data_IF_167786253052
#
_entry.id   IF_167786253052
#
_cell.length_a   1.000
_cell.length_b   1.000
_cell.length_c   1.000
_cell.angle_alpha   90.00
_cell.angle_beta   90.00
_cell.angle_gamma   90.00
#
_symmetry.space_group_name_H-M   'P 1'
#
loop_
_entity.id
_entity.type
_entity.pdbx_description
1 polymer ?
#
# COMPACT_ATOMS: atom_id res chain seq x y z
N UNK A 1 -1.35 9.92 8.99
CA UNK A 1 -2.35 10.70 8.24
C UNK A 1 -3.15 9.66 7.52
N UNK A 2 -4.60 10.30 7.30
CA UNK A 2 -5.69 9.19 7.05
C UNK A 2 -6.13 10.33 6.08
N UNK A 3 -6.79 10.08 4.90
CA UNK A 3 -8.36 10.19 4.01
C UNK A 3 -8.98 9.02 4.26
N UNK A 4 -10.22 9.96 4.46
CA UNK A 4 -11.75 9.32 4.16
C UNK A 4 -12.70 10.14 3.06
N UNK A 5 -13.72 10.30 2.73
CA UNK A 5 -14.49 10.26 1.76
C UNK A 5 -14.70 11.71 1.48
N UNK A 6 -14.55 12.93 2.59
CA UNK A 6 -14.42 14.26 3.15
C UNK A 6 -13.44 14.59 3.11
N UNK A 7 -12.39 14.34 3.63
CA UNK A 7 -11.08 15.42 4.25
C UNK A 7 -9.60 14.26 4.33
N UNK A 8 -8.63 15.25 5.08
CA UNK A 8 -7.83 14.31 4.58
C UNK A 8 -7.03 14.84 6.02
N UNK A 9 -6.55 14.30 7.40
CA UNK A 9 -5.75 14.39 8.47
C UNK A 9 -4.89 13.85 8.52
N UNK A 10 -3.84 14.18 9.47
CA UNK A 10 -3.04 13.87 10.34
C UNK A 10 -3.72 14.06 12.01
N UNK A 11 -2.70 13.13 12.93
CA UNK A 11 -2.63 13.13 14.19
C UNK A 11 -1.59 13.16 14.56
N UNK A 12 -1.50 14.34 15.54
CA UNK A 12 0.14 14.70 16.41
C UNK A 12 0.71 13.40 17.10
N UNK A 13 1.88 12.75 17.33
CA UNK A 13 1.83 11.61 18.28
C UNK A 13 2.82 12.89 18.91
N UNK A 14 2.76 12.56 20.22
CA UNK A 14 2.04 12.18 21.53
C UNK A 14 0.79 12.09 22.06
N UNK A 15 0.24 13.18 21.59
CA UNK A 15 -0.94 13.75 21.78
C UNK A 15 -2.50 13.52 21.24
N UNK A 16 -1.91 13.27 20.11
CA UNK A 16 -3.27 12.16 19.06
C UNK A 16 -4.08 13.74 18.44
N UNK A 17 -3.30 14.88 19.17
CA UNK A 17 -4.37 16.03 18.55
C UNK A 17 -4.84 15.64 16.77
N UNK A 18 -6.25 16.14 16.49
CA UNK A 18 -6.23 15.90 15.01
C UNK A 18 -5.81 17.09 14.05
N UNK A 19 -6.04 16.98 13.18
CA UNK A 19 -5.39 18.78 12.24
C UNK A 19 -5.66 18.21 10.39
N UNK A 20 -6.59 19.13 10.11
CA UNK A 20 -6.87 18.91 9.17
C UNK A 20 -6.25 19.21 7.93
N UNK A 21 -5.78 18.46 7.14
CA UNK A 21 -4.97 19.02 6.36
C UNK A 21 -5.80 19.63 5.04
N UNK A 22 -6.76 18.87 4.33
CA UNK A 22 -7.74 19.37 3.58
C UNK A 22 -9.15 18.64 3.54
N UNK A 23 -10.15 19.44 3.59
CA UNK A 23 -11.26 19.33 3.29
C UNK A 23 -11.57 17.86 2.21
N UNK A 24 -12.95 18.36 1.28
CA UNK A 24 -13.47 17.30 -0.07
C UNK A 24 -12.58 18.12 -1.36
N UNK A 25 -12.13 17.37 -1.57
CA UNK A 25 -11.33 17.87 -3.01
C UNK A 25 -12.05 17.18 -4.22
N UNK A 26 -12.99 16.44 -4.53
CA UNK A 26 -13.41 15.56 -5.74
C UNK A 26 -14.73 15.78 -4.72
N UNK A 27 -16.06 15.36 -5.81
CA UNK A 27 -17.47 14.92 -5.87
C UNK A 27 -17.38 13.55 -5.19
N UNK A 28 -16.47 12.74 -5.35
CA UNK A 28 -16.72 11.89 -4.82
C UNK A 28 -15.64 11.16 -3.50
N UNK A 29 -14.99 9.89 -3.46
CA UNK A 29 -14.51 9.72 -1.71
C UNK A 29 -12.79 10.11 -2.20
N UNK A 30 -11.90 10.22 -1.43
CA UNK A 30 -10.76 10.13 -1.30
C UNK A 30 -10.23 8.37 -1.29
N UNK A 31 -9.53 8.12 -2.15
CA UNK A 31 -9.15 6.72 -2.13
C UNK A 31 -7.96 5.72 -1.80
N UNK A 32 -7.16 6.78 -1.81
CA UNK A 32 -5.61 6.43 -1.38
C UNK A 32 -4.81 8.06 -0.74
N UNK A 33 -3.83 7.87 0.20
CA UNK A 33 -2.63 8.93 0.31
C UNK A 33 -1.62 8.46 0.65
N UNK A 34 -0.66 9.26 0.19
CA UNK A 34 1.03 8.57 0.63
C UNK A 34 1.41 9.69 1.28
N UNK A 35 2.00 9.52 2.01
CA UNK A 35 2.93 10.57 3.21
C UNK A 35 4.50 10.26 3.37
N UNK A 36 5.69 10.89 2.58
CA UNK A 36 7.02 10.34 2.90
C UNK A 36 7.90 11.81 3.27
N UNK A 37 8.87 12.00 3.88
CA UNK A 37 9.87 13.30 3.78
C UNK A 37 10.71 12.64 2.53
N UNK A 38 10.44 13.44 1.65
CA UNK A 38 11.20 13.48 0.37
C UNK A 38 12.00 14.24 -0.38
N UNK A 39 12.17 15.38 0.64
CA UNK A 39 13.14 16.71 0.29
C UNK A 39 14.49 16.61 1.98
N UNK A 40 14.11 15.79 2.97
CA UNK A 40 15.14 15.53 3.90
C UNK A 40 15.04 16.65 4.70
N UNK A 41 13.65 16.97 5.15
CA UNK A 41 13.73 18.05 6.13
C UNK A 41 13.01 17.85 7.51
N UNK A 42 12.67 16.24 7.61
CA UNK A 42 12.07 15.52 8.67
C UNK A 42 10.34 15.73 8.47
N UNK A 43 9.96 16.29 7.81
CA UNK A 43 8.78 16.33 7.37
C UNK A 43 7.85 15.97 6.11
N UNK A 44 6.60 15.25 6.52
CA UNK A 44 6.74 14.48 4.93
C UNK A 44 5.57 15.48 3.88
N UNK A 45 6.13 15.02 2.84
CA UNK A 45 4.78 15.63 1.59
C UNK A 45 3.81 14.32 1.43
N UNK A 46 2.79 15.05 1.34
CA UNK A 46 1.73 14.17 0.91
C UNK A 46 0.84 14.48 -0.51
N UNK A 47 0.72 13.03 -0.60
CA UNK A 47 -0.03 13.47 -2.35
C UNK A 47 -1.77 11.95 -1.67
N UNK A 48 -2.40 12.86 -2.68
CA UNK A 48 -3.79 12.11 -2.54
C UNK A 48 -4.66 12.04 -3.36
N UNK A 49 -5.11 10.52 -3.83
CA UNK A 49 -5.79 10.08 -5.01
C UNK A 49 -7.49 10.31 -4.98
N UNK A 50 -8.16 10.87 -5.37
CA UNK A 50 -9.71 11.16 -5.25
C UNK A 50 -10.69 10.94 -6.55
N UNK A 51 -11.85 11.15 -6.38
CA UNK A 51 -13.43 11.11 -7.62
C UNK A 51 -13.18 9.50 -7.68
N UNK A 52 -13.19 8.88 -7.04
CA UNK A 52 -13.27 7.18 -7.16
C UNK A 52 -14.53 6.79 -7.51
N UNK A 53 -14.66 6.33 -8.63
CA UNK A 53 -15.58 5.58 -8.94
C UNK A 53 -15.46 4.21 -9.89
N UNK A 54 -15.74 3.38 -9.38
CA UNK A 54 -15.62 2.06 -9.19
C UNK A 54 -15.74 1.57 -10.50
N UNK A 55 -17.00 1.97 -10.87
CA UNK A 55 -17.65 1.53 -12.56
C UNK A 55 -17.47 1.91 -13.60
N UNK A 56 -16.67 3.10 -13.65
CA UNK A 56 -15.63 4.26 -15.06
C UNK A 56 -14.26 4.18 -14.12
N UNK A 57 -14.08 3.47 -15.85
CA UNK A 57 -12.77 3.85 -16.19
C UNK A 57 -11.87 4.19 -17.49
N UNK A 58 -12.85 4.62 -18.11
CA UNK A 58 -12.67 5.33 -19.51
C UNK A 58 -12.51 6.83 -19.36
N UNK A 59 -13.55 7.30 -18.41
CA UNK A 59 -14.08 8.99 -18.32
C UNK A 59 -12.93 9.14 -16.95
N UNK A 60 -11.86 9.94 -17.12
CA UNK A 60 -10.79 10.74 -16.27
C UNK A 60 -12.15 12.20 -16.01
N UNK A 61 -12.78 13.06 -16.36
CA UNK A 61 -13.58 13.49 -15.83
C UNK A 61 -14.77 12.91 -14.57
N UNK A 62 -15.04 11.60 -14.98
CA UNK A 62 -15.58 11.00 -13.79
C UNK A 62 -15.62 10.07 -12.80
N UNK A 63 -13.98 10.20 -13.50
CA UNK A 63 -13.48 8.77 -12.26
C UNK A 63 -11.67 9.25 -12.44
N UNK A 64 -11.22 9.62 -10.80
CA UNK A 64 -9.41 9.31 -10.49
C UNK A 64 -9.47 10.74 -10.82
N UNK A 65 -8.61 10.74 -9.62
CA UNK A 65 -8.03 12.54 -9.46
C UNK A 65 -6.92 12.54 -8.32
N UNK A 66 -5.63 13.32 -8.79
CA UNK A 66 -4.79 13.44 -8.14
C UNK A 66 -4.38 14.77 -7.19
N UNK A 67 -4.05 14.76 -6.49
CA UNK A 67 -3.36 15.92 -5.82
C UNK A 67 -2.64 15.81 -5.25
N UNK A 68 -1.15 16.52 -5.19
CA UNK A 68 -0.12 16.98 -4.41
C UNK A 68 -0.88 18.10 -3.37
N UNK A 69 -0.73 18.19 -2.34
CA UNK A 69 -1.16 18.90 -1.14
C UNK A 69 0.13 19.56 -0.66
N UNK A 70 0.42 21.40 -1.01
CA UNK A 70 1.48 22.03 -1.05
C UNK A 70 1.34 22.49 0.54
N UNK A 71 2.18 22.16 1.44
CA UNK A 71 2.25 22.44 2.96
C UNK A 71 2.53 23.91 3.18
N UNK A 72 1.09 24.16 3.87
CA UNK A 72 1.67 25.73 4.83
C UNK A 72 2.73 25.71 5.56
N UNK A 73 3.33 27.08 6.12
CA UNK A 73 4.47 27.06 6.84
C UNK A 73 4.76 26.42 8.43
N UNK A 74 2.96 26.63 8.95
CA UNK A 74 3.32 25.68 10.28
C UNK A 74 2.45 23.79 10.02
N UNK A 75 1.97 23.70 8.50
CA UNK A 75 1.21 22.04 8.45
C UNK A 75 0.06 22.47 9.64
N UNK A 76 -0.16 23.00 10.68
CA UNK A 76 -1.31 23.00 11.06
C UNK A 76 -3.13 23.26 10.06
N UNK A 77 -2.74 24.06 9.53
CA UNK A 77 -3.50 24.94 8.64
C UNK A 77 -4.45 23.43 7.17
N UNK A 78 -5.37 24.53 6.60
CA UNK A 78 -5.49 23.91 4.84
C UNK A 78 -4.48 23.52 3.91
N UNK A 79 -3.84 22.86 3.71
CA UNK A 79 -2.90 22.98 2.48
C UNK A 79 -3.01 23.40 1.25
N UNK A 80 -2.84 24.05 0.44
CA UNK A 80 -3.24 24.17 -1.09
C UNK A 80 -3.14 23.40 -2.12
N UNK A 81 -3.99 22.52 -2.52
CA UNK A 81 -3.72 21.08 -3.58
C UNK A 81 -3.76 21.65 -4.94
N UNK A 82 -2.66 21.05 -5.10
CA UNK A 82 -2.16 21.03 -6.51
C UNK A 82 -2.78 19.87 -7.61
N UNK A 83 -3.68 20.06 -8.55
CA UNK A 83 -3.89 19.02 -9.24
C UNK A 83 -2.80 18.37 -10.33
N UNK A 84 -2.88 17.33 -10.31
CA UNK A 84 -1.89 16.68 -10.96
C UNK A 84 -2.63 16.22 -12.43
N UNK A 85 -2.14 15.88 -13.68
CA UNK A 85 -2.45 14.63 -15.01
C UNK A 85 -2.43 13.63 -14.21
N UNK A 86 -4.28 12.68 -14.52
CA UNK A 86 -4.25 11.73 -14.13
C UNK A 86 -5.21 10.79 -15.06
N UNK A 87 -4.96 9.17 -14.56
CA UNK A 87 -5.23 8.13 -15.52
C UNK A 87 -6.96 7.84 -14.74
N UNK A 88 -8.08 7.48 -15.82
CA UNK A 88 -9.14 7.48 -14.83
C UNK A 88 -8.91 5.97 -13.76
N UNK A 89 -10.06 6.13 -12.53
CA UNK A 89 -10.05 4.61 -11.93
C UNK A 89 -8.49 4.54 -11.00
N UNK A 90 -8.18 5.64 -10.63
CA UNK A 90 -6.47 6.00 -9.55
C UNK A 90 -7.23 5.37 -8.71
N UNK A 91 -6.08 4.64 -8.31
CA UNK A 91 -6.44 3.87 -6.70
C UNK A 91 -5.44 3.72 -5.40
N UNK A 92 -4.45 3.16 -5.96
CA UNK A 92 -3.14 3.62 -5.27
C UNK A 92 -1.75 4.53 -5.66
N UNK A 93 -1.35 4.92 -4.43
CA UNK A 93 0.52 5.89 -4.89
C UNK A 93 0.87 5.28 -3.73
N UNK A 94 2.32 5.81 -4.08
CA UNK A 94 3.64 5.74 -2.96
C UNK A 94 5.00 6.82 -3.74
N UNK A 95 5.03 7.28 -2.97
CA UNK A 95 6.39 8.04 -2.64
C UNK A 95 7.86 6.91 -3.07
N UNK A 96 8.14 6.73 -4.13
CA UNK A 96 9.38 6.08 -4.50
C UNK A 96 10.86 6.39 -4.74
N UNK A 97 11.61 5.87 -3.94
CA UNK A 97 12.89 6.52 -3.91
C UNK A 97 13.69 6.33 -5.44
N UNK A 98 13.92 7.56 -6.47
CA UNK A 98 14.52 6.90 -7.03
C UNK A 98 16.21 7.34 -6.99
N UNK A 99 16.68 7.46 -6.01
CA UNK A 99 18.19 7.91 -6.11
C UNK A 99 18.74 8.90 -5.68
N UNK A 100 19.91 9.04 -4.99
CA UNK A 100 20.33 10.09 -4.75
C UNK A 100 19.28 10.95 -3.80
N UNK A 101 18.39 11.07 -2.98
CA UNK A 101 17.58 11.79 -2.53
C UNK A 101 16.84 12.28 -3.50
N UNK A 102 16.03 11.48 -4.53
CA UNK A 102 15.17 11.86 -4.97
C UNK A 102 14.09 11.15 -4.83
N UNK A 103 12.88 11.46 -4.99
CA UNK A 103 11.71 10.85 -5.54
C UNK A 103 10.76 10.98 -6.58
N UNK A 104 10.32 9.87 -6.72
CA UNK A 104 9.23 10.20 -7.64
C UNK A 104 7.57 9.50 -7.02
N UNK A 105 6.43 10.39 -7.51
CA UNK A 105 5.39 9.70 -6.84
C UNK A 105 5.09 8.52 -8.29
N UNK A 106 4.83 7.46 -7.93
CA UNK A 106 3.94 6.15 -8.60
C UNK A 106 2.94 6.01 -8.15
N UNK A 107 2.37 6.17 -9.33
CA UNK A 107 0.74 6.21 -9.13
C UNK A 107 -0.02 5.07 -10.24
N UNK A 108 -1.14 4.43 -9.31
CA UNK A 108 -1.48 2.77 -10.23
C UNK A 108 -3.34 3.71 -10.50
N UNK A 109 -3.70 3.14 -11.52
CA UNK A 109 -5.68 2.88 -11.90
C UNK A 109 -5.27 1.16 -11.46
N UNK A 110 -6.80 1.18 -10.44
CA UNK A 110 -7.30 -0.42 -10.23
C UNK A 110 -7.37 -0.91 -11.73
N UNK A 111 -7.98 -0.50 -12.77
CA UNK A 111 -8.52 -0.70 -14.03
C UNK A 111 -8.13 0.11 -15.30
N UNK A 112 -7.53 -1.03 -16.30
CA UNK A 112 -7.14 -0.11 -17.64
C UNK A 112 -8.96 0.51 -18.12
N UNK A 113 -8.36 0.80 -19.30
CA UNK A 113 -9.98 1.85 -20.11
C UNK A 113 -10.49 0.01 -20.28
N UNK A 114 -12.20 0.14 -20.29
CA UNK A 114 -12.96 -0.85 -20.57
C UNK A 114 -12.94 -0.58 -22.75
N UNK A 115 -12.81 -1.86 -23.16
CA UNK A 115 -13.54 -2.09 -24.64
C UNK A 115 -14.96 -1.66 -24.50
N UNK A 116 -15.75 -1.70 -25.94
CA UNK A 116 -16.81 -2.10 -26.45
C UNK A 116 -17.57 -3.40 -25.49
N UNK A 117 -16.94 -3.88 -25.67
CA UNK A 117 -17.65 -5.19 -24.82
C UNK A 117 -17.31 -5.77 -23.09
N UNK A 118 -16.71 -4.31 -22.79
CA UNK A 118 -16.71 -3.94 -21.32
C UNK A 118 -15.62 -4.65 -20.62
N UNK A 119 -14.22 -5.77 -21.55
CA UNK A 119 -13.36 -6.23 -21.04
C UNK A 119 -12.13 -5.27 -20.87
N UNK A 120 -12.00 -5.05 -19.70
CA UNK A 120 -10.84 -4.27 -19.47
C UNK A 120 -9.45 -4.51 -19.89
N UNK A 121 -8.91 -3.76 -20.34
CA UNK A 121 -7.45 -3.20 -20.55
C UNK A 121 -6.44 -2.98 -19.25
N UNK A 122 -5.30 -2.96 -19.90
CA UNK A 122 -4.56 -2.96 -19.18
C UNK A 122 -4.39 -1.41 -18.47
N UNK A 123 -3.71 -1.68 -17.22
CA UNK A 123 -3.57 0.09 -16.37
C UNK A 123 -2.08 0.43 -17.14
N UNK A 124 -1.92 1.75 -16.50
CA UNK A 124 -1.02 2.76 -17.08
C UNK A 124 -0.71 2.70 -15.93
N UNK A 125 0.37 2.27 -15.45
CA UNK A 125 1.35 3.47 -14.05
C UNK A 125 2.49 4.03 -14.10
N UNK A 126 2.01 5.22 -13.87
CA UNK A 126 3.23 6.41 -14.15
C UNK A 126 4.11 6.66 -13.08
N UNK A 127 5.11 6.90 -12.96
CA UNK A 127 6.15 8.03 -12.01
C UNK A 127 5.92 8.96 -12.68
N UNK A 128 5.75 10.09 -11.37
CA UNK A 128 5.50 11.85 -11.74
C UNK A 128 6.61 12.30 -11.28
N UNK A 129 7.60 13.17 -11.65
CA UNK A 129 8.70 13.90 -10.90
C UNK A 129 8.44 14.73 -10.39
N UNK A 130 8.52 14.86 -9.28
CA UNK A 130 7.71 16.36 -8.98
C UNK A 130 9.05 17.44 -9.40
N UNK A 131 8.44 18.63 -9.83
CA UNK A 131 9.65 20.20 -9.84
C UNK A 131 9.92 20.41 -8.98
N UNK A 132 10.94 21.29 -9.25
CA UNK A 132 11.86 22.15 -8.17
C UNK A 132 10.46 23.22 -7.67
N UNK A 133 9.37 23.96 -8.14
CA UNK A 133 8.18 24.35 -7.92
C UNK A 133 7.31 23.69 -8.42
N UNK A 134 6.65 22.97 -7.14
CA UNK A 134 5.19 22.06 -7.32
C UNK A 134 4.23 22.22 -8.02
N UNK A 135 3.76 23.89 -8.24
CA UNK A 135 3.05 24.44 -9.06
C UNK A 135 3.25 24.64 -10.91
N UNK A 136 4.00 24.13 -10.70
CA UNK A 136 4.56 23.85 -12.28
C UNK A 136 4.57 22.29 -12.76
N UNK A 137 4.08 22.60 -13.76
CA UNK A 137 3.86 20.88 -14.56
C UNK A 137 4.39 19.52 -14.41
N UNK A 138 4.40 18.90 -14.09
CA UNK A 138 5.16 17.58 -13.42
C UNK A 138 5.09 16.49 -14.51
N UNK A 139 6.24 16.29 -14.82
CA UNK A 139 6.80 15.45 -15.95
C UNK A 139 6.25 13.95 -15.45
N UNK A 140 6.03 12.98 -16.64
CA UNK A 140 5.32 12.33 -16.09
C UNK A 140 6.27 10.88 -16.66
N UNK A 141 6.68 9.94 -16.73
CA UNK A 141 6.78 8.61 -17.23
C UNK A 141 6.29 7.10 -17.06
N UNK A 142 5.99 6.88 -18.41
CA UNK A 142 5.01 5.46 -18.40
C UNK A 142 5.84 4.51 -17.80
N UNK A 143 6.06 3.53 -16.28
CA UNK A 143 6.31 2.27 -16.25
C UNK A 143 5.87 1.56 -16.87
N UNK A 144 4.59 1.17 -16.57
CA UNK A 144 4.18 -0.20 -17.29
C UNK A 144 2.27 -0.18 -17.90
N UNK A 145 2.34 -0.92 -19.00
CA UNK A 145 0.64 -1.08 -19.37
C UNK A 145 0.76 -2.25 -20.17
N UNK A 146 0.83 -3.48 -18.73
CA UNK A 146 0.68 -4.43 -18.74
C UNK A 146 -0.18 -5.70 -18.30
N UNK A 147 -0.96 -5.19 -17.36
CA UNK A 147 -1.74 -5.77 -16.32
C UNK A 147 -3.17 -4.83 -16.61
N UNK A 148 -4.45 -5.75 -16.31
CA UNK A 148 -5.61 -5.51 -16.45
C UNK A 148 -6.32 -4.70 -15.37
N UNK A 149 -5.89 -5.88 -14.15
CA UNK A 149 -6.45 -5.64 -12.82
C UNK A 149 -5.56 -5.37 -11.73
N UNK A 150 -5.37 -4.51 -11.05
CA UNK A 150 -4.16 -4.26 -9.95
C UNK A 150 -4.94 -3.41 -9.11
N UNK A 151 -4.57 -4.47 -7.47
CA UNK A 151 -5.07 -3.56 -6.53
C UNK A 151 -4.48 -3.22 -5.65
N UNK A 152 -3.04 -3.71 -5.08
CA UNK A 152 -2.12 -2.68 -4.41
C UNK A 152 -0.89 -3.05 -5.10
N UNK A 153 0.04 -2.14 -4.60
CA UNK A 153 1.71 -2.57 -5.12
C UNK A 153 2.32 -1.97 -3.85
N UNK A 154 3.36 -2.66 -3.56
CA UNK A 154 3.99 -2.25 -2.41
C UNK A 154 5.69 -1.59 -2.77
N UNK A 155 6.10 -0.46 -2.18
CA UNK A 155 7.29 0.13 -2.62
C UNK A 155 8.62 -0.26 -1.68
N UNK A 156 9.82 -1.44 -1.99
CA UNK A 156 10.82 -1.61 -1.53
C UNK A 156 12.15 -1.24 -2.30
N UNK A 157 12.86 -1.54 -1.50
CA UNK A 157 14.43 -1.30 -1.93
C UNK A 157 14.96 -2.99 -1.87
N UNK A 158 14.45 -3.56 -3.45
CA UNK A 158 14.88 -4.68 -3.40
C UNK A 158 16.58 -5.29 -3.02
N UNK A 159 17.23 -4.95 -4.19
CA UNK A 159 18.84 -4.84 -4.15
C UNK A 159 19.44 -4.31 -3.32
N UNK A 160 18.79 -3.50 -2.09
CA UNK A 160 19.52 -2.37 -1.67
C UNK A 160 20.63 -1.39 -1.86
N UNK A 161 20.34 -1.09 -3.37
CA UNK A 161 21.22 0.06 -4.02
C UNK A 161 20.84 1.58 -3.53
N UNK A 162 19.55 1.48 -2.96
CA UNK A 162 19.20 3.34 -2.64
C UNK A 162 17.70 3.57 -3.49
N UNK A 163 17.75 2.73 -4.39
CA UNK A 163 16.39 3.01 -5.02
C UNK A 163 15.23 1.98 -4.78
N UNK A 164 14.30 2.03 -4.97
CA UNK A 164 13.52 1.62 -4.42
C UNK A 164 12.46 0.92 -6.28
N UNK A 165 12.30 -0.33 -6.09
CA UNK A 165 11.66 -0.92 -6.90
C UNK A 165 10.26 -1.07 -6.22
N UNK A 166 8.79 -1.78 -7.08
CA UNK A 166 8.22 -2.12 -5.95
C UNK A 166 7.09 -3.99 -6.95
N UNK A 167 6.72 -3.88 -5.43
CA UNK A 167 5.66 -5.35 -6.02
C UNK A 167 4.22 -5.05 -6.47
N UNK A 168 3.79 -5.74 -7.02
CA UNK A 168 2.63 -5.44 -8.03
C UNK A 168 1.14 -6.81 -7.64
N UNK A 169 0.75 -6.39 -7.18
CA UNK A 169 -0.73 -7.56 -6.95
C UNK A 169 -1.98 -7.38 -7.78
N UNK A 170 -1.64 -8.24 -9.05
CA UNK A 170 -2.66 -8.19 -9.71
C UNK A 170 -3.58 -9.48 -9.94
N UNK A 171 -4.66 -9.45 -11.13
CA UNK A 171 -5.53 -10.94 -11.90
C UNK A 171 -4.40 -12.21 -12.03
N UNK A 172 -2.90 -11.49 -12.71
CA UNK A 172 -1.90 -12.59 -13.21
C UNK A 172 -1.35 -13.03 -12.24
N UNK A 173 -1.36 -12.50 -10.54
CA UNK A 173 -0.34 -12.57 -9.42
C UNK A 173 0.64 -11.66 -9.24
N UNK A 174 1.67 -11.64 -8.90
CA UNK A 174 2.70 -10.70 -8.50
C UNK A 174 3.85 -10.66 -9.63
N UNK A 175 4.22 -8.93 -9.41
CA UNK A 175 4.86 -8.91 -10.70
C UNK A 175 5.97 -7.79 -9.61
N UNK A 176 7.26 -8.18 -10.03
CA UNK A 176 8.36 -7.29 -9.55
C UNK A 176 8.35 -6.33 -10.49
N UNK A 177 8.63 -5.04 -10.61
CA UNK A 177 9.29 -3.84 -11.18
C UNK A 177 10.20 -2.88 -10.72
N UNK A 178 11.53 -2.97 -11.48
CA UNK A 178 12.52 -1.83 -11.21
C UNK A 178 13.10 -1.50 -12.27
N UNK A 179 14.69 -0.69 -12.03
CA UNK A 179 15.03 -0.31 -13.18
C UNK A 179 16.40 -0.60 -13.39
N UNK A 180 16.84 -0.40 -14.78
CA UNK A 180 17.81 -1.23 -14.94
C UNK A 180 19.07 0.04 -14.59
N UNK A 181 20.20 -0.42 -15.09
CA UNK A 181 21.22 0.83 -14.92
C UNK A 181 21.33 1.98 -15.63
N UNK A 182 20.80 2.06 -16.94
CA UNK A 182 20.56 2.75 -17.89
C UNK A 182 18.89 3.28 -16.97
N UNK A 183 18.22 3.14 -15.93
CA UNK A 183 17.61 4.13 -15.54
C UNK A 183 16.02 3.28 -15.98
N UNK A 184 16.17 2.68 -16.99
CA UNK A 184 14.46 1.98 -17.81
C UNK A 184 14.06 1.25 -16.63
N UNK A 185 12.71 0.86 -16.61
CA UNK A 185 12.07 0.27 -15.36
C UNK A 185 11.62 -0.95 -16.80
N UNK A 186 12.02 -1.73 -15.92
CA UNK A 186 11.80 -3.67 -15.76
C UNK A 186 10.93 -4.25 -15.10
N UNK A 187 10.45 -5.48 -15.78
CA UNK A 187 9.26 -6.16 -14.81
C UNK A 187 9.49 -7.92 -15.13
N UNK A 188 9.27 -8.80 -13.74
CA UNK A 188 9.57 -9.91 -13.87
C UNK A 188 8.10 -10.30 -12.77
N UNK A 189 7.42 -11.66 -13.51
CA UNK A 189 5.95 -11.78 -12.61
C UNK A 189 7.11 -13.21 -11.60
N UNK A 190 7.00 -12.75 -10.76
CA UNK A 190 6.60 -13.50 -9.28
C UNK A 190 6.05 -14.75 -8.89
N UNK A 191 5.00 -14.71 -9.33
CA UNK A 191 3.71 -15.47 -9.41
C UNK A 191 2.58 -15.29 -10.50
N UNK A 192 2.19 -16.70 -10.49
CA UNK A 192 1.05 -16.48 -11.16
C UNK A 192 -0.67 -16.85 -10.39
N UNK A 193 -0.80 -16.68 -9.08
CA UNK A 193 -2.11 -16.79 -8.18
C UNK A 193 -2.44 -14.92 -8.43
N UNK A 194 -3.65 -15.00 -9.04
CA UNK A 194 -4.39 -13.61 -8.82
C UNK A 194 -4.60 -13.61 -6.56
N UNK A 195 -4.13 -12.19 -6.70
CA UNK A 195 -3.96 -11.60 -5.72
C UNK A 195 -4.06 -10.20 -5.95
N UNK A 196 -4.58 -9.83 -4.58
CA UNK A 196 -4.95 -8.54 -4.19
C UNK A 196 -4.06 -7.51 -3.27
N UNK A 197 -3.41 -7.75 -2.46
CA UNK A 197 -2.75 -7.67 -1.77
C UNK A 197 -1.10 -8.09 -1.86
N UNK A 198 0.30 -7.16 -1.41
CA UNK A 198 1.29 -7.97 -1.67
C UNK A 198 2.33 -7.44 -0.74
N UNK A 199 3.13 -7.41 -0.11
CA UNK A 199 4.01 -7.22 0.95
C UNK A 199 5.22 -7.99 1.20
N UNK A 200 6.35 -7.52 0.93
CA UNK A 200 7.58 -8.26 1.08
C UNK A 200 8.43 -8.44 2.62
N UNK A 201 9.24 -9.36 3.17
CA UNK A 201 9.61 -9.10 4.28
C UNK A 201 11.37 -10.68 4.02
N UNK A 202 11.67 -10.55 5.27
CA UNK A 202 12.78 -11.41 5.50
C UNK A 202 13.10 -12.53 6.25
N UNK A 203 13.20 -13.41 6.59
CA UNK A 203 12.96 -14.79 7.69
C UNK A 203 14.48 -14.10 8.35
N UNK A 204 14.25 -14.94 9.54
CA UNK A 204 15.95 -14.61 10.47
C UNK A 204 16.79 -15.17 9.80
N UNK A 205 17.21 -16.17 8.62
CA UNK A 205 18.33 -16.19 8.28
C UNK A 205 18.06 -14.99 7.14
N UNK A 206 17.80 -13.78 6.99
CA UNK A 206 18.17 -12.62 6.04
C UNK A 206 17.41 -13.29 4.41
N UNK A 207 17.00 -14.40 4.44
CA UNK A 207 16.20 -15.05 3.14
C UNK A 207 14.68 -13.76 2.99
N UNK A 208 14.78 -13.34 1.52
CA UNK A 208 13.43 -12.93 1.32
C UNK A 208 12.49 -13.71 1.39
N UNK A 209 10.79 -13.34 1.43
CA UNK A 209 10.15 -13.85 1.38
C UNK A 209 8.88 -12.54 0.61
N UNK A 210 7.91 -13.08 0.64
CA UNK A 210 6.32 -11.94 0.36
C UNK A 210 5.01 -12.71 0.51
N UNK A 211 4.64 -12.21 0.62
CA UNK A 211 2.82 -12.34 1.02
C UNK A 211 2.57 -11.71 0.33
N UNK A 212 0.60 -12.77 0.54
CA UNK A 212 0.14 -12.41 -0.53
C UNK A 212 -1.72 -12.55 0.11
N UNK A 213 -3.04 -11.46 -0.23
CA UNK A 213 -3.71 -12.10 -0.34
C UNK A 213 -4.73 -12.40 -1.16
N UNK A 214 -5.24 -13.49 -1.26
CA UNK A 214 -5.69 -14.38 -2.88
C UNK A 214 -7.14 -15.03 -2.43
N UNK A 215 -8.12 -14.70 -3.43
CA UNK A 215 -8.23 -13.51 -4.99
C UNK A 215 -8.12 -12.34 -4.25
N UNK A 216 -8.37 -11.36 -4.80
CA UNK A 216 -8.89 -9.88 -4.42
C UNK A 216 -9.56 -10.20 -3.36
N UNK A 217 -9.24 -9.19 -2.68
CA UNK A 217 -10.38 -9.61 -1.72
C UNK A 217 -10.45 -11.16 -1.10
N UNK A 218 -9.83 -11.60 -1.07
CA UNK A 218 -9.99 -13.43 -0.91
C UNK A 218 -10.17 -13.63 0.46
N UNK A 219 -10.24 -15.04 0.48
CA UNK A 219 -9.47 -15.51 1.46
C UNK A 219 -8.97 -16.11 2.21
N UNK A 220 -7.56 -16.05 1.44
CA UNK A 220 -6.45 -16.81 1.59
C UNK A 220 -4.79 -15.88 1.99
N UNK A 221 -4.72 -15.89 3.03
CA UNK A 221 -3.13 -15.26 3.00
C UNK A 221 -2.07 -16.42 2.64
N UNK A 222 -1.50 -16.41 1.87
CA UNK A 222 -0.35 -17.20 1.20
C UNK A 222 0.97 -16.56 1.59
N UNK A 223 2.05 -17.46 1.69
CA UNK A 223 3.44 -16.95 1.85
C UNK A 223 4.46 -17.39 0.43
N UNK A 224 5.18 -16.71 0.55
CA UNK A 224 5.66 -17.53 -1.02
C UNK A 224 7.62 -17.33 -0.54
N UNK A 225 8.12 -18.32 -0.22
CA UNK A 225 9.37 -18.83 -0.05
C UNK A 225 10.39 -18.52 -1.07
N UNK A 226 11.61 -18.21 -1.10
CA UNK A 226 12.84 -18.36 -2.34
C UNK A 226 12.84 -19.70 -2.07
N UNK A 227 13.27 -20.69 -2.83
CA UNK A 227 14.03 -22.23 -3.07
C UNK A 227 15.28 -21.80 -3.58
N UNK A 228 16.05 -22.76 -3.35
CA UNK A 228 17.35 -22.75 -3.75
C UNK A 228 17.62 -22.48 -5.29
N UNK A 229 16.81 -22.43 -5.83
CA UNK A 229 16.75 -22.60 -7.41
C UNK A 229 16.28 -21.08 -7.46
N UNK A 230 16.02 -20.41 -6.69
CA UNK A 230 15.32 -18.67 -6.83
C UNK A 230 13.83 -19.11 -7.22
N UNK A 231 13.20 -19.59 -6.96
CA UNK A 231 11.76 -20.00 -7.56
C UNK A 231 11.12 -19.82 -6.52
N UNK A 232 9.63 -19.43 -6.50
CA UNK A 232 9.11 -18.92 -4.88
C UNK A 232 8.20 -20.03 -5.15
N UNK A 233 8.13 -20.61 -3.78
CA UNK A 233 7.44 -21.66 -3.13
C UNK A 233 6.13 -20.89 -2.77
N UNK A 234 4.81 -20.87 -3.13
CA UNK A 234 4.02 -20.91 -2.22
C UNK A 234 3.36 -21.70 -1.38
N UNK A 235 2.93 -21.69 0.15
CA UNK A 235 2.34 -21.89 1.15
C UNK A 235 1.28 -21.04 1.43
N UNK A 236 0.31 -21.43 1.75
CA UNK A 236 -1.18 -21.02 2.42
C UNK A 236 -0.69 -21.21 3.77
N UNK A 237 -0.92 -20.04 4.40
CA UNK A 237 -0.85 -19.73 6.26
C UNK A 237 -2.50 -19.54 6.65
N UNK A 238 -3.62 -19.31 5.89
CA UNK A 238 -5.23 -19.12 6.13
C UNK A 238 -5.63 -18.85 5.14
N UNK A 239 -7.09 -19.58 4.85
CA UNK A 239 -7.74 -19.53 3.78
C UNK A 239 -9.21 -19.13 4.78
N UNK A 240 -9.49 -18.50 6.04
CA UNK A 240 -10.61 -17.86 6.51
C UNK A 240 -10.93 -16.73 6.47
N UNK A 241 -10.33 -15.80 5.58
CA UNK A 241 -10.54 -14.87 6.03
C UNK A 241 -11.95 -14.64 5.12
N UNK A 242 -12.37 -13.21 5.59
CA UNK A 242 -13.46 -12.98 5.18
C UNK A 242 -13.28 -11.03 4.36
N UNK A 243 -13.17 -11.54 2.96
CA UNK A 243 -13.28 -9.71 2.36
C UNK A 243 -11.65 -9.47 2.56
N UNK A 244 -10.09 -10.42 2.55
CA UNK A 244 -9.24 -9.91 2.93
C UNK A 244 -8.64 -8.74 2.23
N UNK A 245 -8.33 -7.78 2.74
CA UNK A 245 -7.96 -6.41 2.10
C UNK A 245 -6.63 -5.70 2.79
N UNK A 246 -6.00 -5.96 3.57
CA UNK A 246 -4.72 -5.50 4.04
C UNK A 246 -3.40 -6.37 4.82
N UNK A 247 -2.46 -5.83 4.29
CA UNK A 247 -1.26 -6.82 5.03
C UNK A 247 -0.02 -5.41 5.26
N UNK A 248 0.24 -6.30 6.67
CA UNK A 248 1.84 -5.91 6.59
C UNK A 248 2.98 -6.32 7.43
N UNK A 249 3.80 -6.44 6.94
CA UNK A 249 5.06 -7.34 7.65
C UNK A 249 6.44 -6.43 8.00
N UNK A 250 6.83 -6.84 9.49
CA UNK A 250 8.04 -6.55 10.38
C UNK A 250 7.98 -7.28 11.36
N UNK A 251 9.31 -7.22 11.88
CA UNK A 251 9.61 -7.79 12.81
C UNK A 251 9.37 -7.28 14.00
N UNK A 252 7.41 -7.51 14.58
CA UNK A 252 6.52 -7.20 15.53
C UNK A 252 7.33 -7.61 17.23
N UNK A 253 8.22 -8.55 16.69
CA UNK A 253 8.57 -9.34 18.08
C UNK A 253 10.21 -9.41 18.34
N UNK A 254 10.55 -8.62 17.65
CA UNK A 254 12.37 -8.14 17.75
C UNK A 254 12.94 -9.36 17.52
N UNK A 255 12.78 -10.11 16.82
CA UNK A 255 13.41 -11.65 16.77
C UNK A 255 14.42 -11.56 15.18
N UNK A 256 14.60 -10.63 14.90
CA UNK A 256 15.67 -10.62 13.48
C UNK A 256 14.97 -10.97 12.14
N UNK A 257 13.89 -11.67 12.48
CA UNK A 257 12.92 -11.74 11.77
C UNK A 257 11.43 -11.62 11.40
N UNK A 258 10.53 -10.96 10.23
CA UNK A 258 9.54 -10.88 9.95
C UNK A 258 8.44 -11.47 10.57
N UNK A 259 6.85 -10.86 10.92
CA UNK A 259 6.04 -11.80 11.10
C UNK A 259 5.14 -10.96 10.46
N UNK A 260 3.97 -11.47 9.87
CA UNK A 260 2.72 -11.13 8.83
C UNK A 260 1.41 -10.78 9.50
N UNK A 261 0.92 -9.40 9.05
CA UNK A 261 -0.44 -9.24 9.33
C UNK A 261 -1.15 -8.92 8.47
N UNK A 262 -2.11 -9.45 8.60
CA UNK A 262 -3.52 -9.49 7.62
C UNK A 262 -4.60 -8.89 8.61
N UNK A 263 -5.27 -8.21 7.37
CA UNK A 263 -6.69 -7.20 7.86
C UNK A 263 -8.14 -7.78 7.22
N UNK A 264 -9.15 -7.91 7.65
CA UNK A 264 -10.20 -8.58 6.39
C UNK A 264 -11.50 -7.28 7.43
N UNK A 265 -12.59 -7.23 5.86
CA UNK A 265 -13.68 -6.55 6.17
C UNK A 265 -14.99 -7.38 6.57
N UNK A 266 -14.85 -8.51 6.39
CA UNK A 266 -16.21 -9.18 6.46
C UNK A 266 -17.81 -9.27 5.63
N UNK A 267 -17.62 -8.45 5.06
CA UNK A 267 -18.61 -7.08 4.41
C UNK A 267 -19.76 -8.22 3.64
N UNK A 268 -18.84 -9.21 2.80
CA UNK A 268 -20.01 -10.30 1.58
C UNK A 268 -20.83 -10.87 2.30
N UNK A 269 -19.70 -11.62 4.04
CA UNK A 269 -20.80 -12.72 4.81
C UNK A 269 -20.94 -12.59 6.17
N UNK A 270 -22.23 -12.93 6.47
CA UNK A 270 -22.29 -12.87 8.14
C UNK A 270 -20.87 -13.75 8.69
N UNK A 271 -19.92 -12.75 8.94
CA UNK A 271 -18.52 -12.52 9.52
C UNK A 271 -18.23 -11.25 10.24
N UNK A 272 -17.32 -11.86 11.27
CA UNK A 272 -16.63 -10.85 12.11
C UNK A 272 -15.21 -10.79 11.29
N UNK A 273 -15.31 -9.21 10.83
CA UNK A 273 -13.91 -8.68 10.58
C UNK A 273 -13.09 -8.73 11.55
N UNK A 274 -11.41 -8.67 11.51
CA UNK A 274 -10.64 -8.65 12.56
C UNK A 274 -9.27 -8.00 11.53
N UNK A 275 -7.95 -8.40 12.61
CA UNK A 275 -7.07 -8.62 12.45
C UNK A 275 -6.14 -9.38 13.08
N UNK A 276 -5.14 -10.52 12.17
CA UNK A 276 -4.22 -11.76 12.61
C UNK A 276 -2.69 -11.12 12.02
N UNK A 277 -2.32 -12.22 13.55
CA UNK A 277 -0.79 -12.08 13.58
C UNK A 277 -0.36 -13.25 13.28
N UNK A 278 0.65 -13.45 11.97
CA UNK A 278 0.97 -15.21 11.34
C UNK A 278 2.55 -14.62 11.89
N UNK A 279 3.21 -16.01 12.83
CA UNK A 279 4.01 -16.01 13.47
C UNK A 279 5.05 -17.45 13.01
N UNK A 280 6.20 -17.25 12.36
CA UNK A 280 6.87 -18.09 11.86
C UNK A 280 7.41 -18.85 13.34
N UNK A 281 6.95 -20.30 13.38
CA UNK A 281 8.01 -21.30 14.39
C UNK A 281 9.13 -22.14 14.15
N UNK A 282 9.86 -21.82 13.32
CA UNK A 282 11.10 -22.31 12.73
C UNK A 282 11.60 -21.09 12.13
N UNK A 283 13.38 -20.92 11.53
CA UNK A 283 14.06 -20.07 11.01
C UNK A 283 13.80 -20.11 9.53
N UNK A 284 13.06 -21.36 8.91
CA UNK A 284 13.04 -21.50 7.86
C UNK A 284 11.25 -21.14 7.22
N UNK A 285 10.76 -20.47 7.93
CA UNK A 285 9.15 -20.37 7.58
C UNK A 285 8.32 -21.38 7.35
N UNK A 286 8.52 -22.46 7.52
CA UNK A 286 8.06 -23.82 7.16
C UNK A 286 6.55 -23.69 7.83
N UNK A 287 6.35 -23.62 9.17
CA UNK A 287 6.16 -23.51 10.47
C UNK A 287 5.51 -22.27 10.94
N UNK A 288 4.28 -21.97 10.99
CA UNK A 288 3.83 -20.94 11.86
C UNK A 288 2.33 -20.77 12.36
N UNK A 289 2.01 -20.16 13.27
CA UNK A 289 1.37 -20.08 14.46
C UNK A 289 0.67 -18.70 14.07
N UNK A 290 -1.05 -18.60 14.28
CA UNK A 290 -1.54 -17.69 14.22
C UNK A 290 -2.50 -17.24 15.66
N UNK A 291 -2.64 -15.59 15.79
CA UNK A 291 -3.16 -14.95 16.82
C UNK A 291 -4.33 -14.18 16.14
N UNK A 292 -5.56 -14.56 16.78
CA UNK A 292 -6.21 -13.16 16.88
C UNK A 292 -5.97 -11.96 17.31
N UNK A 293 -5.65 -10.56 16.75
CA UNK A 293 -5.48 -9.65 17.64
C UNK A 293 -6.48 -8.66 17.78
N UNK A 294 -7.77 -8.56 16.61
CA UNK A 294 -8.43 -7.99 16.98
C UNK A 294 -9.76 -8.15 16.18
N UNK A 295 -11.61 -8.16 16.07
CA UNK A 295 -12.11 -8.53 15.93
C UNK A 295 -13.46 -7.86 15.15
N UNK A 296 -14.39 -7.53 15.99
CA UNK A 296 -15.93 -7.21 14.95
C UNK A 296 -15.86 -5.71 15.07
N UNK A 297 -14.42 -4.88 15.92
CA UNK A 297 -14.60 -3.28 15.50
C UNK A 297 -13.78 -2.91 14.65
N UNK A 298 -13.29 -4.16 14.12
CA UNK A 298 -11.52 -3.76 12.62
C UNK A 298 -12.52 -3.88 11.53
N UNK A 299 -13.07 -3.25 10.89
CA UNK A 299 -13.55 -3.77 9.25
C UNK A 299 -12.20 -3.21 8.52
N UNK A 300 -11.84 -3.88 8.40
CA UNK A 300 -9.99 -3.06 8.05
C UNK A 300 -9.83 -2.88 6.26
N UNK A 301 -9.52 -1.52 6.18
CA UNK A 301 -9.12 -1.00 4.59
C UNK A 301 -7.69 -0.84 4.28
N UNK A 302 -7.37 -0.06 5.56
CA UNK A 302 -5.52 -0.43 5.42
C UNK A 302 -4.96 -0.52 6.28
N UNK A 303 -3.83 -1.16 6.57
CA UNK A 303 -2.64 -1.48 7.50
C UNK A 303 -1.44 -1.02 7.47
N UNK A 304 -1.10 -0.06 8.45
CA UNK A 304 0.68 0.30 8.22
C UNK A 304 1.18 0.00 9.36
N UNK A 305 2.44 -0.19 9.64
CA UNK A 305 3.06 -0.41 10.81
C UNK A 305 4.60 0.85 11.32
N UNK A 306 4.51 1.10 12.66
CA UNK A 306 5.57 1.97 12.51
C UNK A 306 5.75 2.10 14.02
N UNK A 307 7.00 2.24 14.53
CA UNK A 307 7.24 2.52 15.76
C UNK A 307 7.21 4.09 16.32
N UNK A 308 5.74 3.87 17.09
CA UNK A 308 4.95 5.40 17.82
C UNK A 308 5.71 5.87 18.75
N UNK A 309 6.02 5.03 19.57
CA UNK A 309 6.85 5.09 21.18
C UNK A 309 8.15 5.51 21.22
N UNK A 310 8.67 4.71 20.28
CA UNK A 310 10.07 4.82 20.34
C UNK A 310 10.92 3.93 21.09
N UNK A 311 10.15 2.55 21.49
CA UNK A 311 10.79 1.48 21.53
C UNK A 311 11.33 0.57 20.85
N UNK A 312 11.79 1.04 19.50
CA UNK A 312 12.24 0.11 18.49
C UNK A 312 11.21 -1.36 18.05
N UNK A 313 9.99 -1.23 18.18
CA UNK A 313 9.00 -2.06 18.08
C UNK A 313 7.86 -1.29 17.55
N UNK A 314 7.36 -1.68 16.66
CA UNK A 314 6.72 -1.26 15.45
C UNK A 314 4.56 -1.68 16.03
N UNK A 315 3.80 -0.47 16.45
CA UNK A 315 2.79 -0.63 16.45
C UNK A 315 2.22 -1.14 14.87
N UNK A 316 1.01 -1.42 14.97
CA UNK A 316 0.07 -2.08 13.72
C UNK A 316 -1.18 -0.74 13.60
N UNK A 317 -0.98 -0.14 13.22
CA UNK A 317 -2.00 0.96 13.08
C UNK A 317 -3.35 0.49 11.86
N UNK A 318 -4.20 0.97 11.83
CA UNK A 318 -5.13 -0.17 11.55
C UNK A 318 -6.51 0.59 11.27
N UNK A 319 -6.39 1.26 10.17
CA UNK A 319 -7.77 2.33 8.99
C UNK A 319 -8.77 1.05 9.08
N UNK A 320 -9.85 1.34 9.46
CA UNK A 320 -11.29 0.74 8.98
C UNK A 320 -12.68 1.80 8.30
N UNK A 321 -12.55 1.71 7.29
CA UNK A 321 -13.89 2.25 7.09
C UNK A 321 -15.25 1.59 7.19
N UNK A 322 -15.70 0.83 7.77
CA UNK A 322 -17.02 0.59 7.95
C UNK A 322 -17.40 0.74 8.99
N UNK A 323 -16.42 -0.02 10.15
CA UNK A 323 -16.91 0.18 11.34
C UNK A 323 -16.15 2.01 11.98
N UNK A 324 -15.55 2.52 10.78
CA UNK A 324 -15.56 4.03 11.05
C UNK A 324 -14.43 4.78 12.02
N UNK A 325 -13.42 3.83 12.25
CA UNK A 325 -12.61 4.20 13.46
C UNK A 325 -11.07 3.87 12.86
N UNK A 326 -10.01 4.60 13.68
CA UNK A 326 -8.57 4.45 13.22
C UNK A 326 -8.00 4.08 14.75
N UNK A 327 -7.64 2.89 14.51
CA UNK A 327 -6.86 2.13 15.89
C UNK A 327 -5.54 1.92 15.88
N UNK A 328 -4.99 1.85 16.65
CA UNK A 328 -3.38 1.47 17.35
C UNK A 328 -3.52 0.41 18.13
N UNK A 329 -3.13 -0.61 17.37
CA UNK A 329 -2.82 -1.90 18.38
C UNK A 329 -1.40 -1.93 19.01
N UNK A 330 -1.12 -1.70 20.27
CA UNK A 330 0.13 -1.33 21.00
C UNK A 330 1.02 -2.20 20.96
N UNK A 331 2.13 -2.49 20.56
CA UNK A 331 3.40 -3.62 21.16
C UNK A 331 3.54 -4.14 22.48
N UNK A 332 3.00 -4.38 23.03
CA UNK A 332 3.49 -4.87 24.83
C UNK A 332 4.19 -5.96 24.92
N UNK A 333 4.81 -6.22 23.67
CA UNK A 333 5.63 -7.89 23.56
C UNK A 333 6.95 -7.30 24.84
N UNK A 334 7.11 -8.45 25.53
CA UNK A 334 8.24 -8.25 26.88
C UNK A 334 9.28 -8.74 25.87
N UNK A 335 10.72 -7.54 26.63
CA UNK A 335 12.13 -8.20 25.62
C UNK A 335 12.21 -9.83 26.41
#
# INVERSE_FOLDING_TARGET
ILCDKDKIVWYQNPSWNKHQISGKLTQRDHVCVTARDINGDGKAEIAVGGQWNIGESNDGAKSGSIFFLNPTTDRSGNWAPIRLEHEPSTHRMHWIAAGKGKYDLVVKPLYGPKDVDGKKGATKVYAYHMPKDPSQPWKRTLISHIIEDSHNFHAIDWDRDGREEFLQASLKGVYWFGRDKSGKWKYMQFSQNYCGEVRDGKTKLGKRFFTTIEPKHGTTVAVYLQTRFQFWQRRVLDDTLKDGHALAVDDFLGTGGDQIVAGWRGMTTPGVPGVRLYVPQDDLYTKWKTYQLSGEETAVEDIKTADLNGDKRPEIIVACRQTHNLRILWNETEK
#
